data_IF_259459032514
#
_entry.id   IF_259459032514
#
_cell.length_a   1.000
_cell.length_b   1.000
_cell.length_c   1.000
_cell.angle_alpha   90.00
_cell.angle_beta   90.00
_cell.angle_gamma   90.00
#
_symmetry.space_group_name_H-M   'P 1'
#
loop_
_entity.id
_entity.type
_entity.pdbx_description
1 polymer ?
#
# COMPACT_ATOMS: atom_id res chain seq x y z
N UNK A 1 -0.52 -10.42 11.09
CA UNK A 1 -1.24 -11.30 12.08
C UNK A 1 -1.75 -10.33 13.30
N UNK A 2 -0.89 -10.02 14.11
CA UNK A 2 -1.12 -9.47 15.50
C UNK A 2 -1.93 -8.32 15.37
N UNK A 3 -1.75 -7.37 14.90
CA UNK A 3 -2.74 -6.34 14.61
C UNK A 3 -4.14 -6.77 13.99
N UNK A 4 -4.28 -7.55 13.25
CA UNK A 4 -5.45 -7.75 12.74
C UNK A 4 -6.25 -9.06 13.93
N UNK A 5 -5.34 -9.73 14.47
CA UNK A 5 -5.93 -10.81 15.90
C UNK A 5 -6.43 -9.43 17.02
N UNK A 6 -5.80 -8.77 16.70
CA UNK A 6 -5.90 -7.39 17.82
C UNK A 6 -7.45 -6.37 17.64
N UNK A 7 -7.52 -6.43 16.50
CA UNK A 7 -9.02 -6.47 15.44
C UNK A 7 -9.78 -7.68 15.77
N UNK A 8 -9.32 -8.50 16.03
CA UNK A 8 -10.42 -9.66 16.35
C UNK A 8 -10.94 -10.38 14.69
N UNK A 9 -9.97 -9.83 13.91
CA UNK A 9 -10.55 -10.12 12.20
C UNK A 9 -9.52 -11.61 11.50
N UNK A 10 -10.38 -12.26 11.52
CA UNK A 10 -10.24 -14.17 11.13
C UNK A 10 -8.78 -13.85 9.71
N UNK A 11 -7.81 -14.16 10.07
CA UNK A 11 -6.46 -14.12 9.07
C UNK A 11 -5.74 -15.50 9.57
N UNK A 12 -4.73 -15.47 8.05
CA UNK A 12 -4.05 -16.60 8.00
C UNK A 12 -2.66 -16.66 7.34
N UNK A 13 -1.90 -16.39 7.70
CA UNK A 13 -0.31 -16.39 6.99
C UNK A 13 -0.19 -17.76 5.91
N UNK A 14 0.08 -17.91 4.72
CA UNK A 14 0.15 -19.50 4.34
C UNK A 14 1.98 -19.68 4.18
N UNK A 15 2.31 -20.84 3.74
CA UNK A 15 3.84 -20.94 3.58
C UNK A 15 4.44 -20.04 2.47
N UNK A 16 3.95 -19.17 2.27
CA UNK A 16 5.01 -18.18 0.87
C UNK A 16 4.90 -17.02 1.90
N UNK A 17 4.53 -16.68 2.87
CA UNK A 17 4.59 -15.14 3.53
C UNK A 17 3.32 -14.38 2.95
N UNK A 18 2.45 -15.34 2.35
CA UNK A 18 0.75 -13.90 2.26
C UNK A 18 0.37 -14.17 3.15
N UNK A 19 -0.60 -13.14 3.68
CA UNK A 19 -1.55 -12.92 4.39
C UNK A 19 -2.73 -12.67 4.22
N UNK A 20 -3.32 -13.63 4.29
CA UNK A 20 -4.70 -13.31 4.21
C UNK A 20 -5.71 -12.96 5.28
N UNK A 21 -7.04 -11.95 5.16
CA UNK A 21 -7.77 -11.94 6.27
C UNK A 21 -9.35 -11.84 5.61
N UNK A 22 -10.30 -11.97 6.62
CA UNK A 22 -11.76 -11.71 5.89
C UNK A 22 -12.56 -10.69 7.29
N UNK A 23 -13.09 -9.52 6.43
CA UNK A 23 -13.78 -8.65 7.34
C UNK A 23 -15.07 -9.10 6.89
N UNK A 24 -16.00 -9.58 7.59
CA UNK A 24 -17.75 -10.04 7.28
C UNK A 24 -18.27 -8.42 7.29
N UNK A 25 -19.13 -8.30 6.23
CA UNK A 25 -20.01 -7.47 5.65
C UNK A 25 -21.40 -8.24 5.61
N UNK A 26 -22.26 -7.22 4.88
CA UNK A 26 -23.66 -6.99 4.36
C UNK A 26 -23.70 -8.78 3.22
N UNK A 27 -23.91 -9.61 3.63
CA UNK A 27 -24.15 -11.04 2.96
C UNK A 27 -24.65 -11.18 1.37
N UNK A 28 -25.26 -10.01 1.29
CA UNK A 28 -25.73 -9.61 -0.38
C UNK A 28 -25.23 -9.00 -0.75
N UNK A 29 -24.11 -8.27 -0.62
CA UNK A 29 -23.27 -7.60 -1.52
C UNK A 29 -22.15 -8.77 -1.78
N UNK A 30 -21.30 -8.51 -2.69
CA UNK A 30 -20.32 -8.62 -3.65
C UNK A 30 -18.59 -8.46 -2.40
N UNK A 31 -18.26 -9.53 -2.51
CA UNK A 31 -17.05 -9.35 -1.49
C UNK A 31 -15.37 -8.57 -2.42
N UNK A 32 -15.38 -7.27 -1.75
CA UNK A 32 -14.53 -6.97 -2.07
C UNK A 32 -12.83 -7.07 -1.63
N UNK A 33 -12.18 -7.07 -2.86
CA UNK A 33 -10.54 -7.81 -2.29
C UNK A 33 -9.88 -6.13 -2.10
N UNK A 34 -9.15 -6.19 -0.72
CA UNK A 34 -8.27 -4.74 -0.78
C UNK A 34 -6.42 -5.80 -1.10
N UNK A 35 -5.58 -5.50 -1.55
CA UNK A 35 -4.31 -5.58 -1.46
C UNK A 35 -3.23 -4.69 -1.49
N UNK A 36 -2.26 -4.80 -0.78
CA UNK A 36 -0.74 -4.12 -0.60
C UNK A 36 0.49 -5.12 -0.54
N UNK A 37 1.41 -4.69 -0.62
CA UNK A 37 2.79 -5.48 -0.55
C UNK A 37 3.48 -4.77 0.68
N UNK A 38 4.16 -5.92 0.78
CA UNK A 38 4.94 -5.80 2.60
C UNK A 38 6.93 -5.50 2.22
N UNK A 39 6.80 -5.83 1.16
CA UNK A 39 8.32 -5.43 0.96
C UNK A 39 8.82 -4.04 0.57
N UNK A 40 10.03 -3.58 0.07
CA UNK A 40 10.39 -1.64 -0.33
C UNK A 40 11.27 -2.12 -1.58
N UNK A 41 11.60 -0.93 -2.76
CA UNK A 41 12.33 -0.95 -3.37
C UNK A 41 14.05 -1.78 -3.17
N UNK A 42 14.75 -2.13 -4.23
CA UNK A 42 16.06 -2.35 -3.63
C UNK A 42 16.71 -1.69 -4.21
N UNK A 43 16.21 -0.04 -4.39
CA UNK A 43 17.33 0.61 -5.41
C UNK A 43 17.91 1.25 -3.80
N UNK A 44 17.07 1.77 -3.21
CA UNK A 44 17.42 2.38 -1.71
C UNK A 44 17.19 1.03 -0.20
N UNK A 45 18.06 1.76 0.22
CA UNK A 45 18.05 0.54 1.73
C UNK A 45 16.59 1.34 2.39
N UNK A 46 15.99 -0.05 2.94
CA UNK A 46 14.85 0.45 3.45
C UNK A 46 14.58 -0.01 5.08
N UNK A 47 16.47 0.08 5.49
CA UNK A 47 16.53 -0.60 6.41
C UNK A 47 16.93 1.16 7.69
N UNK A 48 16.47 0.87 8.73
CA UNK A 48 16.64 2.88 10.45
C UNK A 48 15.78 3.39 9.00
N UNK A 49 14.89 3.72 8.17
CA UNK A 49 13.99 4.58 7.76
C UNK A 49 14.11 5.80 8.95
N UNK A 50 14.10 6.45 9.23
CA UNK A 50 13.57 7.88 9.79
C UNK A 50 12.56 9.11 9.86
N UNK A 51 11.28 8.64 9.19
CA UNK A 51 10.16 9.91 8.96
C UNK A 51 10.69 10.91 9.75
N UNK A 52 10.43 12.10 8.72
CA UNK A 52 10.47 13.51 9.22
C UNK A 52 8.99 13.81 8.77
N UNK A 53 8.37 14.77 9.61
CA UNK A 53 7.00 14.99 9.61
C UNK A 53 7.13 16.87 9.93
N UNK A 54 6.76 17.07 8.40
CA UNK A 54 6.09 18.35 7.97
C UNK A 54 4.66 18.64 8.11
N UNK A 55 4.46 19.51 8.99
CA UNK A 55 3.16 20.13 9.23
C UNK A 55 3.01 21.60 8.89
N UNK A 56 1.74 21.46 8.16
CA UNK A 56 1.54 22.67 6.93
C UNK A 56 2.66 23.53 6.18
N UNK A 57 3.13 22.65 5.34
CA UNK A 57 3.78 22.59 4.23
C UNK A 57 3.98 23.92 3.77
N UNK A 58 4.81 24.84 3.37
CA UNK A 58 4.88 26.32 3.12
C UNK A 58 4.78 26.38 1.93
N UNK A 59 5.23 25.63 1.04
CA UNK A 59 5.98 25.16 -0.58
C UNK A 59 7.33 25.56 -0.52
N UNK A 60 8.22 25.49 0.31
CA UNK A 60 9.46 25.21 -0.03
C UNK A 60 10.50 24.20 0.06
N UNK A 61 11.70 24.67 0.02
CA UNK A 61 12.60 23.54 0.08
C UNK A 61 12.85 23.00 1.45
N UNK A 62 12.73 21.29 1.59
CA UNK A 62 12.89 20.94 2.92
C UNK A 62 14.02 20.02 3.07
N UNK A 63 14.80 20.66 3.71
CA UNK A 63 15.77 20.01 3.94
C UNK A 63 16.52 18.54 5.18
N UNK A 64 16.36 17.91 3.93
CA UNK A 64 16.02 15.83 4.88
C UNK A 64 17.17 15.68 5.39
N UNK A 65 18.59 15.91 5.15
CA UNK A 65 19.89 16.05 5.64
C UNK A 65 20.92 17.37 5.52
N UNK A 66 22.54 17.40 5.68
CA UNK A 66 23.65 18.42 5.27
C UNK A 66 23.80 18.31 3.79
N UNK A 67 23.34 16.89 3.03
CA UNK A 67 23.38 16.98 1.47
C UNK A 67 22.27 16.64 0.63
N UNK A 68 21.27 16.06 1.27
CA UNK A 68 19.90 16.21 0.18
C UNK A 68 18.64 17.45 0.73
N UNK A 69 18.09 17.79 -0.27
CA UNK A 69 17.09 18.81 -0.07
C UNK A 69 16.21 18.12 -1.10
N UNK A 70 14.58 18.46 -0.69
CA UNK A 70 13.50 17.90 -1.45
C UNK A 70 12.70 19.15 -1.21
N UNK A 71 12.75 19.65 -3.08
CA UNK A 71 12.90 21.43 -3.40
C UNK A 71 11.50 20.93 -4.54
N UNK A 72 10.84 21.54 -4.79
CA UNK A 72 9.66 22.34 -5.56
C UNK A 72 10.28 22.86 -6.95
N UNK A 73 11.92 23.02 -6.95
CA UNK A 73 12.04 22.73 -8.37
C UNK A 73 12.71 21.99 -9.33
N UNK A 74 12.97 20.88 -8.29
CA UNK A 74 12.73 19.64 -8.81
C UNK A 74 11.92 18.41 -9.16
N UNK A 75 10.99 18.66 -8.17
CA UNK A 75 9.42 18.00 -7.79
C UNK A 75 8.51 18.97 -7.83
N UNK A 76 7.93 20.19 -9.03
CA UNK A 76 7.00 20.81 -8.85
C UNK A 76 6.05 20.73 -8.07
N UNK A 77 5.37 19.19 -8.37
CA UNK A 77 4.53 18.21 -7.62
C UNK A 77 4.12 18.88 -6.05
N UNK A 78 5.00 18.85 -5.46
CA UNK A 78 5.18 19.76 -4.10
C UNK A 78 4.35 20.76 -3.60
N UNK A 79 4.32 22.12 -4.93
CA UNK A 79 3.30 22.78 -4.98
C UNK A 79 2.02 22.50 -4.70
N UNK A 80 1.68 21.34 -4.67
CA UNK A 80 0.08 20.74 -5.02
C UNK A 80 -0.47 20.36 -3.07
N UNK A 81 1.16 20.28 -3.12
CA UNK A 81 0.51 20.03 -1.05
C UNK A 81 0.82 21.01 -0.12
N UNK A 82 0.64 22.77 -0.66
CA UNK A 82 0.85 23.55 -0.11
C UNK A 82 -0.31 23.21 1.32
N UNK A 83 0.13 23.08 2.50
CA UNK A 83 -0.66 23.27 3.70
C UNK A 83 -1.08 21.84 4.55
N UNK A 84 -0.61 20.90 3.70
CA UNK A 84 -0.37 19.44 3.97
C UNK A 84 0.54 18.87 5.03
N UNK A 85 0.08 17.71 6.00
CA UNK A 85 1.64 17.58 6.69
C UNK A 85 2.21 16.20 5.49
N UNK A 86 3.48 16.56 5.28
CA UNK A 86 4.49 15.91 4.09
C UNK A 86 4.97 14.82 5.41
N UNK A 87 5.27 13.65 5.00
CA UNK A 87 5.84 12.41 5.56
C UNK A 87 7.17 12.69 4.87
N UNK A 88 8.34 12.68 4.95
CA UNK A 88 9.50 12.71 4.36
C UNK A 88 10.92 11.69 4.80
N UNK A 89 11.62 10.75 4.11
CA UNK A 89 12.95 10.66 4.87
C UNK A 89 13.64 11.14 5.53
N UNK A 90 14.87 11.05 6.33
CA UNK A 90 15.48 11.60 6.82
C UNK A 90 16.75 11.82 5.54
N UNK A 91 17.17 11.31 4.29
CA UNK A 91 17.61 11.52 3.16
C UNK A 91 18.52 10.43 2.85
N UNK A 92 18.59 9.02 3.80
CA UNK A 92 19.66 8.23 3.96
C UNK A 92 19.08 7.10 3.45
N UNK A 93 17.77 6.78 3.04
CA UNK A 93 16.64 5.74 3.21
C UNK A 93 15.95 6.07 2.22
N UNK A 94 14.85 5.00 1.52
CA UNK A 94 13.64 4.95 1.08
C UNK A 94 12.91 5.67 2.47
N UNK A 95 11.20 5.67 1.90
CA UNK A 95 10.60 6.10 3.28
C UNK A 95 9.91 4.38 3.36
N UNK A 96 9.69 4.02 1.76
CA UNK A 96 8.96 2.59 1.99
C UNK A 96 7.32 2.99 1.95
N UNK A 97 7.00 4.33 1.74
CA UNK A 97 5.66 5.22 1.86
C UNK A 97 4.97 3.80 0.55
N UNK A 98 5.46 3.57 -0.84
CA UNK A 98 5.50 2.18 -1.60
C UNK A 98 6.00 1.41 -0.64
N UNK A 99 5.03 0.48 0.01
CA UNK A 99 3.30 0.07 -0.04
C UNK A 99 3.09 0.10 1.32
N UNK A 100 3.88 0.70 2.44
CA UNK A 100 3.45 0.02 3.36
C UNK A 100 2.62 1.59 4.26
N UNK A 101 2.13 3.00 2.97
CA UNK A 101 0.71 3.55 2.92
C UNK A 101 -0.10 2.56 2.66
N UNK A 102 -0.58 2.09 1.65
CA UNK A 102 -1.10 0.95 1.31
C UNK A 102 -1.85 0.12 2.63
N UNK A 103 -0.65 -0.81 3.36
CA UNK A 103 -1.18 -1.19 4.32
C UNK A 103 -2.43 -0.59 4.97
N UNK A 104 -1.00 0.74 5.70
CA UNK A 104 -1.71 1.79 7.06
C UNK A 104 -3.21 1.77 6.76
N UNK A 105 -3.55 2.38 5.08
CA UNK A 105 -4.98 2.44 4.31
C UNK A 105 -5.75 0.74 4.82
N UNK A 106 -5.16 0.25 3.91
CA UNK A 106 -6.13 -1.12 4.92
C UNK A 106 -6.55 -1.60 6.06
N UNK A 107 -5.44 -1.31 7.09
CA UNK A 107 -5.82 -1.65 8.38
C UNK A 107 -6.72 -0.30 9.06
N UNK A 108 -6.32 0.99 8.77
CA UNK A 108 -7.42 1.93 9.17
C UNK A 108 -8.64 1.44 8.36
N UNK A 109 -9.12 1.37 7.56
CA UNK A 109 -10.31 0.97 7.01
C UNK A 109 -10.81 -0.25 7.44
N UNK A 110 -10.14 -1.44 8.00
CA UNK A 110 -10.40 -2.62 8.82
C UNK A 110 -11.53 -2.03 9.93
N UNK A 111 -9.83 -1.23 10.76
CA UNK A 111 -10.49 -0.98 12.19
C UNK A 111 -11.35 0.12 12.50
N UNK A 112 -11.82 0.96 11.59
CA UNK A 112 -12.89 2.02 11.22
C UNK A 112 -14.07 1.06 11.45
N UNK A 113 -14.51 -0.13 10.21
CA UNK A 113 -15.73 -0.74 10.44
C UNK A 113 -15.82 -1.88 11.36
N UNK A 114 -14.77 -2.61 12.06
CA UNK A 114 -14.41 -3.13 13.51
C UNK A 114 -15.86 -1.82 14.48
N UNK A 115 -15.03 -0.78 14.44
CA UNK A 115 -15.34 0.08 15.53
C UNK A 115 -17.11 0.28 15.15
N UNK A 116 -17.34 0.26 13.89
CA UNK A 116 -18.35 1.28 13.98
C UNK A 116 -19.17 -0.39 12.53
N UNK A 117 -19.75 -0.81 13.47
CA UNK A 117 -20.80 -2.30 13.08
C UNK A 117 -21.79 -1.35 12.70
N UNK A 118 -22.44 -0.47 13.18
CA UNK A 118 -23.50 0.51 12.11
C UNK A 118 -23.44 0.63 10.99
N UNK A 119 -22.07 1.05 10.33
CA UNK A 119 -21.89 1.36 8.86
C UNK A 119 -21.63 0.35 8.14
N UNK A 120 -22.92 0.19 6.99
CA UNK A 120 -23.09 -0.79 6.27
C UNK A 120 -22.06 -0.85 4.80
N UNK A 121 -21.42 -2.42 4.78
CA UNK A 121 -20.24 -2.22 4.19
C UNK A 121 -20.09 -3.49 3.07
N UNK A 122 -20.06 -3.85 2.47
CA UNK A 122 -19.48 -5.11 1.45
C UNK A 122 -18.58 -5.70 2.55
N UNK A 123 -18.82 -7.26 2.59
CA UNK A 123 -17.65 -8.13 3.21
C UNK A 123 -16.43 -8.06 2.38
N UNK A 124 -14.76 -7.73 3.00
CA UNK A 124 -13.65 -7.42 2.46
C UNK A 124 -13.13 -8.55 2.98
N UNK A 125 -12.19 -9.03 1.51
CA UNK A 125 -11.38 -9.50 1.47
C UNK A 125 -9.61 -8.70 1.85
N UNK A 126 -8.40 -9.16 2.54
CA UNK A 126 -7.49 -8.32 2.02
C UNK A 126 -5.98 -9.30 1.81
N UNK A 127 -5.40 -8.96 1.28
CA UNK A 127 -3.88 -10.07 0.93
C UNK A 127 -3.00 -8.67 1.26
N UNK A 128 -1.73 -9.45 2.11
CA UNK A 128 -0.83 -8.42 2.02
C UNK A 128 0.32 -9.61 1.40
N UNK A 129 0.68 -9.24 0.20
CA UNK A 129 1.61 -9.99 -0.51
C UNK A 129 2.87 -9.72 -0.41
N UNK A 130 4.36 -10.68 -0.34
CA UNK A 130 5.97 -10.56 -0.07
C UNK A 130 6.25 -10.47 -1.49
N UNK A 131 7.13 -9.87 -1.83
CA UNK A 131 8.06 -9.77 -3.10
C UNK A 131 7.65 -9.15 -4.21
N UNK A 132 6.92 -7.94 -4.45
CA UNK A 132 6.02 -6.95 -5.29
C UNK A 132 6.95 -6.83 -6.13
N UNK A 133 8.20 -6.05 -5.42
CA UNK A 133 9.19 -5.18 -6.03
C UNK A 133 10.22 -6.02 -7.03
N UNK A 134 10.14 -7.44 -6.46
CA UNK A 134 10.98 -8.21 -7.42
C UNK A 134 10.63 -9.10 -8.77
N UNK A 135 9.28 -8.56 -8.94
CA UNK A 135 7.94 -9.22 -9.89
C UNK A 135 7.40 -10.37 -9.38
N UNK A 136 7.37 -10.97 -8.14
CA UNK A 136 6.69 -11.78 -7.79
C UNK A 136 5.52 -12.35 -6.51
N UNK A 137 5.04 -10.75 -6.43
CA UNK A 137 3.78 -10.90 -6.08
C UNK A 137 2.86 -11.51 -6.08
N UNK A 138 2.29 -11.74 -7.26
CA UNK A 138 1.49 -12.63 -7.72
C UNK A 138 1.67 -14.28 -7.72
N UNK A 139 2.74 -14.67 -7.55
CA UNK A 139 3.19 -16.32 -7.39
C UNK A 139 2.56 -16.64 -6.57
N UNK A 140 2.18 -17.84 -6.49
CA UNK A 140 1.60 -18.28 -5.57
C UNK A 140 -0.31 -17.94 -4.85
N UNK A 141 -0.33 -17.18 -5.42
CA UNK A 141 -1.35 -16.16 -5.00
C UNK A 141 -2.84 -17.16 -5.19
N UNK A 142 -3.51 -17.42 -3.78
CA UNK A 142 -4.92 -18.55 -3.85
C UNK A 142 -6.25 -17.68 -4.07
N UNK A 143 -6.55 -17.63 -5.37
CA UNK A 143 -7.83 -16.98 -5.54
C UNK A 143 -9.02 -17.43 -4.43
N UNK A 144 -8.94 -18.93 -4.47
CA UNK A 144 -10.33 -19.00 -3.70
C UNK A 144 -9.89 -18.86 -1.91
N UNK A 145 -8.76 -19.04 -1.43
CA UNK A 145 -8.62 -18.24 -0.47
C UNK A 145 -8.92 -17.05 -0.04
N UNK A 146 -8.24 -16.33 -0.89
CA UNK A 146 -8.66 -15.01 -1.04
C UNK A 146 -10.37 -14.86 -1.07
N UNK A 147 -11.13 -15.11 -2.24
CA UNK A 147 -12.23 -15.74 -2.24
C UNK A 147 -13.10 -13.84 -2.44
N UNK A 148 -12.61 -13.21 -3.01
CA UNK A 148 -13.12 -11.60 -3.50
C UNK A 148 -13.36 -11.96 -4.83
N UNK A 149 -14.98 -10.83 -4.75
CA UNK A 149 -15.22 -11.11 -6.89
C UNK A 149 -14.50 -9.82 -7.31
N UNK A 150 -13.99 -8.96 -6.96
CA UNK A 150 -13.26 -7.91 -7.58
C UNK A 150 -12.12 -7.01 -6.92
N UNK A 151 -10.96 -6.63 -6.78
CA UNK A 151 -9.99 -6.29 -5.93
C UNK A 151 -9.30 -5.16 -6.31
N UNK A 152 -8.77 -4.54 -5.74
CA UNK A 152 -8.09 -2.77 -5.70
C UNK A 152 -6.72 -3.32 -5.32
N UNK A 153 -5.39 -2.99 -5.58
CA UNK A 153 -3.94 -2.98 -5.07
C UNK A 153 -4.10 -1.28 -4.26
N UNK A 154 -4.01 -1.34 -3.09
CA UNK A 154 -3.54 -0.04 -2.77
C UNK A 154 -2.16 0.70 -2.81
N UNK A 155 -2.35 0.50 -4.36
CA UNK A 155 -0.71 0.77 -4.79
C UNK A 155 -0.10 2.08 -5.20
N UNK A 156 -0.94 3.01 -5.54
CA UNK A 156 -0.81 3.65 -6.24
C UNK A 156 -0.46 5.27 -5.72
N UNK A 157 0.35 6.11 -6.84
CA UNK A 157 0.79 7.27 -6.04
C UNK A 157 -0.29 8.27 -6.05
N UNK A 158 -1.34 8.44 -6.23
CA UNK A 158 -2.68 9.83 -6.72
C UNK A 158 -3.84 9.34 -5.51
N UNK A 159 -4.43 9.85 -4.83
CA UNK A 159 -5.66 9.89 -4.14
C UNK A 159 -6.67 9.68 -4.97
N UNK A 160 -7.12 10.32 -6.38
CA UNK A 160 -7.75 10.81 -7.23
C UNK A 160 -7.22 9.37 -8.74
N UNK A 161 -6.29 9.18 -8.69
CA UNK A 161 -6.05 8.36 -9.98
C UNK A 161 -6.59 7.28 -9.39
N UNK A 162 -6.60 6.07 -10.44
CA UNK A 162 -7.06 4.80 -10.68
C UNK A 162 -6.83 4.14 -12.20
N UNK A 163 -5.64 3.04 -11.82
CA UNK A 163 -4.99 2.80 -12.93
C UNK A 163 -5.57 1.33 -13.46
N UNK A 164 -5.96 0.98 -14.70
CA UNK A 164 -7.22 0.07 -15.07
C UNK A 164 -6.51 -0.31 -16.84
N UNK A 165 -5.57 0.16 -16.68
CA UNK A 165 -4.58 -0.50 -18.59
C UNK A 165 -3.07 -0.65 -17.48
N UNK A 166 -2.66 -1.77 -18.32
CA UNK A 166 -1.13 -1.74 -17.74
C UNK A 166 -0.45 -2.39 -19.49
N UNK A 167 0.89 -2.43 -19.06
CA UNK A 167 1.90 -3.19 -20.39
C UNK A 167 1.81 -4.46 -19.77
N UNK A 168 2.01 -5.45 -20.97
CA UNK A 168 2.10 -6.63 -20.84
C UNK A 168 3.40 -6.77 -21.74
N UNK A 169 4.83 -7.56 -20.94
CA UNK A 169 5.91 -8.28 -21.76
C UNK A 169 6.46 -9.84 -21.45
N UNK A 170 5.14 -10.47 -20.70
CA UNK A 170 5.68 -11.27 -20.18
C UNK A 170 5.99 -12.58 -21.76
N UNK A 171 5.60 -12.26 -23.16
CA UNK A 171 6.19 -13.49 -24.16
C UNK A 171 6.46 -12.34 -25.16
N UNK A 172 7.51 -13.60 -25.62
CA UNK A 172 7.96 -12.65 -27.24
C UNK A 172 8.39 -13.91 -27.93
N UNK A 173 7.46 -14.00 -29.34
CA UNK A 173 7.83 -14.87 -30.78
C UNK A 173 9.30 -13.52 -31.25
N UNK A 174 9.76 -15.27 -31.23
CA UNK A 174 11.85 -14.73 -32.42
C UNK A 174 11.14 -15.69 -33.41
N UNK A 175 11.14 -15.64 -34.87
CA UNK A 175 11.49 -16.05 -35.82
C UNK A 175 12.52 -15.91 -36.23
N UNK A 176 13.55 -16.85 -37.28
CA UNK A 176 14.72 -16.75 -38.15
C UNK A 176 14.38 -17.40 -39.28
#
# INVERSE_FOLDING_TARGET
MKELDELGIPNELDEYGRLYAHLDGEKNLPTIGLNSHMDTALECSGNNVKPQIHENYDGKDIALNNEYTLSPKDFPELLNHIGDSLVTTSGDTLLGGDDKAGIAIIMSVLAFYVKHPEVKHHPIAVLFTPDEEIGRGPEHFNLKKFGAEFAYTIDGDYPTHIDIDNFNASHADLSF
#
